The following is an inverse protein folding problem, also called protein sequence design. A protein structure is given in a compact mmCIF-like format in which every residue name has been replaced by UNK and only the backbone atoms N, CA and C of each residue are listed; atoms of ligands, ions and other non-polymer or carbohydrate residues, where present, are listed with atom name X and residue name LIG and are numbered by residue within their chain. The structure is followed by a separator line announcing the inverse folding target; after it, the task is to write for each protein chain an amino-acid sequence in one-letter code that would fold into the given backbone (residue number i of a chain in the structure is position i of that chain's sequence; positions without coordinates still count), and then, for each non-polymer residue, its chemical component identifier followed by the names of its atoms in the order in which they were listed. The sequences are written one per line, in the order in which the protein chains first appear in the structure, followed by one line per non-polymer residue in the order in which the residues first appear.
data_IF_327924672934
#
_entry.id   IF_327924672934
#
_cell.length_a   1.000
_cell.length_b   1.000
_cell.length_c   1.000
_cell.angle_alpha   90.00
_cell.angle_beta   90.00
_cell.angle_gamma   90.00
#
_symmetry.space_group_name_H-M   'P 1'
#
loop_
_entity.id
_entity.type
_entity.pdbx_description
1 polymer ?
#
# COMPACT_ATOMS: atom_id res chain seq x y z
N UNK A 1 -42.64 18.58 -3.75
CA UNK A 1 -42.20 17.94 -2.98
C UNK A 1 -41.52 17.14 -2.12
N UNK A 2 -40.86 17.02 -0.91
CA UNK A 2 -39.46 16.59 -0.62
C UNK A 2 -39.96 14.96 -0.70
N UNK A 3 -40.78 14.91 -0.13
CA UNK A 3 -40.89 13.27 0.35
C UNK A 3 -40.69 12.51 -1.28
N UNK A 4 -41.92 12.62 -2.30
CA UNK A 4 -42.02 12.71 -3.43
C UNK A 4 -40.22 12.20 -4.23
N UNK A 5 -39.43 13.20 -3.79
CA UNK A 5 -38.20 13.40 -4.60
C UNK A 5 -37.15 12.31 -3.72
N UNK A 6 -37.46 12.17 -2.58
CA UNK A 6 -36.67 10.97 -1.19
C UNK A 6 -37.13 9.49 -1.65
N UNK A 7 -38.13 9.50 -2.14
CA UNK A 7 -39.21 7.81 -2.37
C UNK A 7 -38.53 8.01 -3.57
N UNK A 8 -37.99 8.28 -4.63
CA UNK A 8 -37.63 8.30 -6.14
C UNK A 8 -36.11 7.89 -5.81
N UNK A 9 -35.84 8.35 -5.38
CA UNK A 9 -33.55 8.40 -5.24
C UNK A 9 -33.85 6.73 -4.58
N UNK A 10 -34.59 6.84 -2.97
CA UNK A 10 -34.67 5.67 -2.81
C UNK A 10 -34.96 4.37 -3.58
N UNK A 11 -35.75 4.08 -4.58
CA UNK A 11 -36.06 3.20 -5.46
C UNK A 11 -35.10 3.29 -6.00
N UNK A 12 -34.70 3.99 -6.53
CA UNK A 12 -33.35 3.64 -7.58
C UNK A 12 -32.25 3.18 -6.89
N UNK A 13 -31.90 3.43 -6.02
CA UNK A 13 -30.61 2.87 -5.01
C UNK A 13 -30.49 2.00 -4.44
N UNK A 14 -32.13 1.06 -3.97
CA UNK A 14 -32.54 -0.60 -3.64
C UNK A 14 -32.54 -1.19 -5.00
N UNK A 15 -31.83 -0.74 -6.01
CA UNK A 15 -32.33 -1.58 -7.37
C UNK A 15 -30.43 -1.71 -7.81
N UNK A 16 -29.61 -1.14 -7.18
CA UNK A 16 -28.40 -1.13 -7.03
C UNK A 16 -27.38 -1.25 -5.94
N UNK A 17 -25.80 -1.83 -6.00
CA UNK A 17 -25.28 -2.29 -5.40
C UNK A 17 -24.15 -0.96 -4.27
N UNK A 18 -24.92 -0.61 -3.32
CA UNK A 18 -24.27 0.73 -2.78
C UNK A 18 -22.89 0.16 -2.29
N UNK A 19 -22.10 1.48 -2.88
CA UNK A 19 -20.86 1.69 -1.83
C UNK A 19 -20.79 3.09 -1.08
N UNK A 20 -20.83 2.42 -0.06
CA UNK A 20 -20.24 4.01 1.02
C UNK A 20 -19.33 4.48 1.39
N UNK A 21 -19.01 6.02 0.87
CA UNK A 21 -17.87 6.67 1.96
C UNK A 21 -17.91 7.34 2.54
N UNK A 22 -17.26 7.60 3.71
CA UNK A 22 -17.67 8.52 5.26
C UNK A 22 -16.54 9.49 4.94
N UNK A 23 -16.98 10.68 4.97
CA UNK A 23 -15.83 11.71 4.89
C UNK A 23 -15.73 12.08 5.93
N UNK A 24 -14.79 12.53 7.04
CA UNK A 24 -14.32 13.25 7.94
C UNK A 24 -13.45 14.45 8.26
N UNK A 25 -13.99 15.32 8.57
CA UNK A 25 -13.06 16.85 9.09
C UNK A 25 -12.35 16.56 9.92
N UNK A 26 -11.07 16.43 9.57
CA UNK A 26 -9.89 16.69 11.05
C UNK A 26 -9.57 17.32 11.75
N UNK A 27 -9.80 18.96 11.36
CA UNK A 27 -9.86 20.13 12.28
C UNK A 27 -11.20 20.69 11.38
N UNK A 28 -11.54 22.33 12.59
CA UNK A 28 -12.33 23.38 12.52
C UNK A 28 -11.86 24.20 11.48
N UNK A 29 -10.92 24.12 11.45
CA UNK A 29 -9.48 25.56 10.71
C UNK A 29 -9.31 24.75 9.25
N UNK A 30 -9.00 23.91 9.02
CA UNK A 30 -8.39 23.12 7.45
C UNK A 30 -7.23 22.64 7.70
N UNK A 31 -6.79 23.28 8.62
CA UNK A 31 -5.22 23.13 9.01
C UNK A 31 -4.63 21.81 8.61
N UNK A 32 -3.24 21.70 7.70
CA UNK A 32 -2.49 20.61 7.40
C UNK A 32 -2.06 19.80 8.27
N UNK A 33 -1.97 18.53 8.29
CA UNK A 33 -1.21 18.07 9.92
C UNK A 33 -1.93 18.11 10.98
N UNK A 34 -2.80 18.76 11.40
CA UNK A 34 -3.73 18.94 12.65
C UNK A 34 -4.96 18.38 12.53
N UNK A 35 -4.56 17.41 13.51
CA UNK A 35 -5.79 16.75 14.09
C UNK A 35 -6.51 16.89 15.32
N UNK A 36 -8.10 17.27 15.11
CA UNK A 36 -8.94 17.97 16.20
C UNK A 36 -10.00 16.21 16.93
N UNK A 37 -9.49 16.14 18.26
CA UNK A 37 -10.01 14.69 18.57
C UNK A 37 -11.42 15.20 18.87
N UNK A 38 -11.77 16.14 19.13
CA UNK A 38 -13.45 16.58 19.61
C UNK A 38 -14.04 16.60 18.36
N UNK A 39 -13.60 17.15 17.08
CA UNK A 39 -13.88 17.76 15.77
C UNK A 39 -14.60 16.09 15.31
N UNK A 40 -13.31 15.15 15.37
CA UNK A 40 -13.18 13.75 14.84
C UNK A 40 -14.33 13.31 15.60
N UNK A 41 -14.08 13.31 16.61
CA UNK A 41 -15.10 12.40 18.02
C UNK A 41 -16.23 12.76 17.79
N UNK A 42 -17.43 14.11 17.82
CA UNK A 42 -18.27 14.56 17.44
C UNK A 42 -18.87 13.43 15.25
N UNK A 43 -18.05 13.92 14.92
CA UNK A 43 -18.49 13.33 13.83
C UNK A 43 -18.69 11.73 13.38
N UNK A 44 -17.60 11.00 14.03
CA UNK A 44 -17.98 9.52 14.34
C UNK A 44 -19.14 9.20 15.26
N UNK A 45 -19.52 10.00 16.13
CA UNK A 45 -20.83 9.48 16.84
C UNK A 45 -21.97 9.81 16.17
N UNK A 46 -21.91 10.90 15.67
CA UNK A 46 -23.01 11.16 14.23
C UNK A 46 -22.87 10.35 13.06
N UNK A 47 -21.86 9.84 12.95
CA UNK A 47 -21.73 8.95 11.87
C UNK A 47 -22.11 7.63 12.13
N UNK A 48 -22.74 7.80 13.43
CA UNK A 48 -22.79 5.99 14.34
C UNK A 48 -21.64 4.93 13.66
N UNK A 49 -20.16 5.61 13.70
CA UNK A 49 -19.62 4.76 13.70
C UNK A 49 -19.12 3.50 14.55
N UNK A 50 -19.34 4.28 15.79
CA UNK A 50 -18.76 3.28 16.92
C UNK A 50 -19.87 1.57 16.78
N UNK A 51 -21.17 2.54 16.70
CA UNK A 51 -22.21 1.39 17.32
C UNK A 51 -22.23 0.45 15.94
N UNK A 52 -22.29 0.64 14.54
CA UNK A 52 -21.65 -0.08 13.71
C UNK A 52 -20.88 -1.41 14.13
N UNK A 53 -19.59 -1.03 14.36
CA UNK A 53 -18.49 -1.50 14.88
C UNK A 53 -18.66 -2.57 15.96
N UNK A 54 -19.71 -2.26 16.57
CA UNK A 54 -20.01 -2.39 18.10
C UNK A 54 -20.91 -4.01 17.76
N UNK A 55 -22.05 -3.50 16.82
CA UNK A 55 -22.91 -4.64 16.13
C UNK A 55 -22.12 -5.81 15.42
N UNK A 56 -21.47 -4.78 14.59
CA UNK A 56 -20.54 -5.70 13.63
C UNK A 56 -19.10 -6.88 14.91
N UNK A 57 -19.02 -6.67 15.74
CA UNK A 57 -17.98 -7.00 16.80
C UNK A 57 -18.84 -7.96 17.75
N UNK A 58 -20.20 -7.58 17.94
CA UNK A 58 -20.99 -9.00 18.70
C UNK A 58 -21.22 -10.31 17.76
N UNK A 59 -21.16 -10.27 16.74
CA UNK A 59 -21.71 -10.95 14.95
C UNK A 59 -19.58 -12.09 14.96
N UNK A 60 -20.29 -11.97 13.17
CA UNK A 60 -18.76 -12.28 13.00
C UNK A 60 -18.44 -12.48 11.54
N UNK A 61 -17.30 -10.92 12.17
CA UNK A 61 -17.13 -9.77 10.51
C UNK A 61 -16.65 -10.60 9.72
N UNK A 62 -15.64 -11.31 10.30
CA UNK A 62 -14.77 -12.46 9.30
C UNK A 62 -15.13 -13.83 8.84
N UNK A 63 -15.52 -13.98 7.66
CA UNK A 63 -15.77 -15.23 6.86
C UNK A 63 -14.74 -15.68 5.73
N UNK A 64 -14.52 -16.93 6.14
CA UNK A 64 -13.34 -17.49 5.40
C UNK A 64 -13.11 -18.61 4.94
N UNK A 65 -13.32 -19.34 3.93
CA UNK A 65 -13.81 -20.94 3.32
C UNK A 65 -12.31 -21.82 4.15
N UNK A 66 -12.94 -22.67 4.47
CA UNK A 66 -11.78 -23.69 4.98
C UNK A 66 -10.92 -23.80 4.44
N UNK A 67 -10.74 -24.20 3.16
CA UNK A 67 -9.47 -24.28 2.28
C UNK A 67 -8.32 -23.48 2.50
N UNK A 68 -8.91 -22.12 2.43
CA UNK A 68 -8.33 -20.91 2.74
C UNK A 68 -7.38 -20.61 3.98
N UNK A 69 -8.59 -21.43 5.20
CA UNK A 69 -8.41 -20.96 6.55
C UNK A 69 -7.26 -22.20 6.82
N UNK A 70 -7.43 -23.45 6.52
CA UNK A 70 -6.43 -24.55 6.75
C UNK A 70 -5.14 -24.35 5.97
N UNK A 71 -4.96 -23.33 4.89
CA UNK A 71 -3.84 -23.25 3.78
C UNK A 71 -2.93 -22.16 4.82
N UNK A 72 -4.02 -21.37 5.21
CA UNK A 72 -2.97 -20.19 5.97
C UNK A 72 -2.39 -20.72 7.26
N UNK A 73 -3.86 -21.01 8.20
CA UNK A 73 -3.37 -21.48 9.32
C UNK A 73 -2.57 -22.86 9.85
N UNK A 74 -2.30 -23.50 9.20
CA UNK A 74 -1.92 -25.05 9.32
C UNK A 74 -0.62 -25.17 10.38
N UNK A 75 0.18 -24.18 10.16
CA UNK A 75 1.29 -24.22 11.16
C UNK A 75 0.75 -24.12 12.93
N UNK A 76 -0.53 -23.64 13.26
CA UNK A 76 -1.01 -23.31 14.05
C UNK A 76 -1.38 -24.91 15.22
N UNK A 77 -1.62 -25.87 14.08
CA UNK A 77 -1.70 -27.16 14.61
C UNK A 77 -0.23 -27.95 14.48
N UNK A 78 -0.09 -29.15 15.39
CA UNK A 78 0.68 -30.26 15.16
C UNK A 78 0.59 -30.82 13.58
N UNK A 79 1.49 -30.59 13.06
CA UNK A 79 1.96 -31.18 11.74
C UNK A 79 1.50 -32.47 11.22
N UNK A 80 1.68 -33.45 12.35
CA UNK A 80 1.23 -34.91 12.20
C UNK A 80 0.18 -35.33 12.51
N UNK A 81 -0.92 -34.59 12.98
CA UNK A 81 -2.04 -34.31 13.02
C UNK A 81 -2.98 -33.81 12.16
N UNK A 82 -2.78 -32.89 11.10
CA UNK A 82 -3.36 -32.54 10.21
C UNK A 82 -3.61 -34.08 8.97
N UNK A 83 -4.49 -33.87 8.56
CA UNK A 83 -5.06 -34.78 7.14
C UNK A 83 -4.72 -34.56 5.78
N UNK A 84 -4.61 -32.99 5.76
CA UNK A 84 -5.03 -32.17 4.68
C UNK A 84 -5.55 -32.75 3.32
N UNK A 85 -6.38 -33.75 3.13
CA UNK A 85 -7.21 -34.30 2.80
C UNK A 85 -8.60 -33.30 2.39
N UNK A 86 -9.41 -33.01 1.30
CA UNK A 86 -10.61 -32.53 0.84
C UNK A 86 -11.89 -32.72 1.82
N UNK A 87 -12.01 -34.26 2.35
CA UNK A 87 -12.93 -35.23 3.60
C UNK A 87 -12.40 -34.42 4.10
N UNK A 88 -11.85 -34.05 4.80
CA UNK A 88 -11.23 -34.08 6.11
C UNK A 88 -10.62 -32.53 6.64
N UNK A 89 -11.38 -31.53 6.08
CA UNK A 89 -11.29 -29.98 5.79
C UNK A 89 -11.74 -29.24 7.33
N UNK A 90 -12.93 -29.95 7.39
CA UNK A 90 -13.20 -29.80 8.90
C UNK A 90 -12.87 -30.21 10.16
N UNK A 91 -12.24 -31.25 9.97
CA UNK A 91 -11.78 -31.90 11.15
C UNK A 91 -10.75 -31.06 11.49
N UNK A 92 -9.73 -30.58 10.36
CA UNK A 92 -8.70 -29.93 10.19
C UNK A 92 -8.16 -28.50 10.73
N UNK A 93 -9.65 -27.90 10.34
CA UNK A 93 -10.06 -26.28 10.39
C UNK A 93 -10.47 -26.70 12.15
N UNK A 94 -11.16 -27.50 12.94
CA UNK A 94 -11.69 -27.78 14.34
C UNK A 94 -10.06 -27.90 15.24
N UNK A 95 -9.31 -28.99 14.46
CA UNK A 95 -7.77 -29.15 15.46
C UNK A 95 -7.31 -27.82 15.25
N UNK A 96 -6.93 -26.91 14.26
CA UNK A 96 -5.93 -25.26 14.56
C UNK A 96 -7.18 -24.75 15.44
N UNK A 97 -8.09 -24.31 15.39
CA UNK A 97 -9.01 -23.66 16.18
C UNK A 97 -8.84 -24.52 17.62
N UNK A 98 -8.69 -25.59 18.41
CA UNK A 98 -8.76 -26.01 19.16
C UNK A 98 -7.30 -25.82 19.64
N UNK A 99 -6.21 -26.29 18.89
CA UNK A 99 -4.62 -25.83 19.09
C UNK A 99 -4.53 -24.37 19.49
N UNK A 100 -5.12 -23.79 18.96
CA UNK A 100 -5.00 -22.17 18.96
C UNK A 100 -5.87 -21.70 20.20
N UNK A 101 -6.99 -22.11 20.63
CA UNK A 101 -7.51 -21.59 22.06
C UNK A 101 -6.62 -22.27 23.35
N UNK A 102 -6.02 -23.34 23.37
CA UNK A 102 -5.39 -23.85 23.91
C UNK A 102 -4.19 -23.24 24.16
N UNK A 103 -3.48 -22.69 23.10
CA UNK A 103 -2.22 -21.79 23.26
C UNK A 103 -2.85 -20.25 23.84
N UNK A 104 -3.32 -19.84 23.75
CA UNK A 104 -3.86 -18.33 24.16
C UNK A 104 -4.39 -18.51 25.72
N UNK A 105 -4.95 -19.60 26.12
CA UNK A 105 -5.04 -20.17 27.39
C UNK A 105 -3.68 -20.12 27.87
N UNK A 106 -3.27 -21.29 27.91
CA UNK A 106 -1.23 -20.99 28.22
C UNK A 106 -0.59 -19.80 27.82
N UNK A 107 -0.60 -19.05 27.26
CA UNK A 107 0.05 -17.71 26.80
C UNK A 107 -0.86 -16.68 26.68
N UNK A 108 -1.11 -15.88 27.61
CA UNK A 108 -2.47 -14.91 26.94
C UNK A 108 -1.72 -14.22 26.26
N UNK A 109 -2.05 -13.99 25.03
CA UNK A 109 -1.92 -13.05 24.54
C UNK A 109 -2.83 -11.36 24.74
N UNK A 110 -2.14 -10.78 25.21
CA UNK A 110 -3.27 -9.55 25.73
C UNK A 110 -4.57 -9.61 26.21
N UNK A 111 -5.01 -9.74 27.43
CA UNK A 111 -6.10 -9.79 28.07
C UNK A 111 -7.46 -9.13 27.43
N UNK A 112 -7.69 -9.12 26.18
CA UNK A 112 -8.97 -8.41 25.76
C UNK A 112 -9.44 -9.18 24.86
N UNK A 113 -9.07 -10.56 24.22
CA UNK A 113 -9.38 -10.77 22.76
C UNK A 113 -10.44 -12.17 23.03
N UNK A 114 -11.21 -12.19 22.93
CA UNK A 114 -12.17 -13.01 23.20
C UNK A 114 -12.62 -14.15 21.96
N UNK A 115 -12.00 -15.11 21.39
CA UNK A 115 -11.74 -15.38 19.79
C UNK A 115 -12.89 -16.40 19.70
N UNK A 116 -14.43 -16.21 19.72
CA UNK A 116 -15.49 -16.52 19.46
C UNK A 116 -15.19 -17.44 17.84
N UNK A 117 -15.59 -18.46 17.32
CA UNK A 117 -15.84 -19.08 16.27
C UNK A 117 -16.91 -19.49 15.99
N UNK A 118 -17.63 -20.02 14.54
CA UNK A 118 -19.06 -20.60 14.54
C UNK A 118 -18.37 -21.34 13.13
N UNK A 119 -19.10 -22.52 12.57
CA UNK A 119 -18.76 -23.43 11.95
C UNK A 119 -19.97 -23.46 10.91
N UNK A 120 -19.84 -22.95 9.93
CA UNK A 120 -20.80 -22.77 8.76
C UNK A 120 -20.83 -24.06 7.78
N UNK A 121 -21.46 -24.54 6.46
CA UNK A 121 -21.23 -25.43 5.51
C UNK A 121 -20.33 -25.53 4.53
N UNK A 122 -19.65 -23.97 4.32
CA UNK A 122 -18.31 -24.06 3.35
C UNK A 122 -17.35 -22.83 3.95
N UNK A 123 -17.61 -22.28 4.72
CA UNK A 123 -17.11 -20.89 5.74
C UNK A 123 -16.87 -21.37 7.03
N UNK A 124 -15.90 -20.90 7.78
CA UNK A 124 -15.10 -20.48 8.88
C UNK A 124 -16.08 -18.63 9.20
N UNK A 125 -16.52 -18.36 10.29
CA UNK A 125 -17.29 -17.10 11.07
C UNK A 125 -16.23 -17.22 12.00
N UNK A 126 -15.44 -16.27 12.22
CA UNK A 126 -14.49 -14.99 13.16
C UNK A 126 -15.20 -13.88 13.79
N UNK A 127 -15.26 -14.19 15.50
CA UNK A 127 -15.60 -12.54 15.77
C UNK A 127 -15.37 -11.10 16.18
N UNK A 128 -13.90 -11.85 16.74
CA UNK A 128 -12.67 -10.74 16.86
C UNK A 128 -11.27 -10.90 16.81
N UNK A 129 -9.81 -10.53 16.34
CA UNK A 129 -9.83 -10.62 15.37
C UNK A 129 -8.86 -11.46 15.00
N UNK A 130 -8.66 -11.86 13.20
CA UNK A 130 -7.94 -12.78 12.59
C UNK A 130 -7.05 -12.02 12.99
N UNK A 131 -6.41 -10.76 13.06
CA UNK A 131 -5.57 -10.48 14.01
C UNK A 131 -4.26 -11.34 14.93
N UNK A 132 -5.02 -11.52 15.80
CA UNK A 132 -4.79 -12.76 16.99
C UNK A 132 -3.87 -13.71 16.23
N UNK A 133 -4.59 -14.99 15.20
CA UNK A 133 -4.30 -15.65 14.02
C UNK A 133 -3.31 -15.33 13.23
N UNK A 134 -3.17 -13.94 13.43
CA UNK A 134 -2.01 -13.60 12.07
C UNK A 134 -0.89 -13.36 12.92
N UNK A 135 -1.30 -12.65 13.73
CA UNK A 135 0.18 -12.55 14.58
C UNK A 135 0.80 -13.65 15.32
N UNK A 136 -0.34 -14.72 15.74
CA UNK A 136 0.33 -16.09 16.32
C UNK A 136 0.93 -16.95 14.74
N UNK A 137 0.34 -16.49 13.48
CA UNK A 137 0.84 -17.25 12.90
C UNK A 137 1.87 -16.82 12.15
N UNK A 138 2.29 -15.16 12.07
CA UNK A 138 3.17 -14.82 11.88
C UNK A 138 4.94 -14.84 12.81
N UNK A 139 4.56 -14.87 14.35
CA UNK A 139 5.74 -15.28 15.45
C UNK A 139 6.01 -17.19 14.85
N UNK A 140 5.28 -17.38 14.18
CA UNK A 140 5.89 -19.05 14.15
C UNK A 140 6.45 -18.95 12.41
N UNK A 141 5.93 -18.57 11.32
CA UNK A 141 6.51 -18.09 10.08
C UNK A 141 8.07 -17.55 10.56
N UNK A 142 8.40 -16.81 11.15
CA UNK A 142 9.56 -15.83 11.60
C UNK A 142 10.39 -16.63 12.63
N UNK A 143 9.85 -17.69 13.48
CA UNK A 143 10.39 -18.71 14.19
C UNK A 143 10.85 -20.02 13.38
N UNK A 144 10.25 -20.13 12.36
CA UNK A 144 10.30 -21.11 11.41
C UNK A 144 11.96 -21.15 10.37
N UNK A 145 11.78 -19.79 10.23
CA UNK A 145 12.69 -19.02 9.11
C UNK A 145 14.07 -19.34 9.61
N UNK A 146 14.27 -18.45 11.15
CA UNK A 146 15.10 -18.84 11.72
C UNK A 146 15.70 -19.87 11.85
N UNK A 147 14.97 -20.97 12.28
CA UNK A 147 15.41 -22.73 12.11
C UNK A 147 15.78 -22.85 10.45
N UNK A 148 15.31 -22.64 9.84
CA UNK A 148 16.01 -22.65 8.46
C UNK A 148 17.33 -22.14 8.09
N UNK A 149 17.99 -20.81 8.58
CA UNK A 149 19.08 -20.16 8.84
C UNK A 149 19.87 -21.49 9.61
N UNK A 150 19.24 -22.20 10.62
CA UNK A 150 20.14 -22.31 11.58
C UNK A 150 20.29 -24.76 11.23
N UNK A 151 19.52 -25.04 10.12
CA UNK A 151 19.95 -26.13 9.28
C UNK A 151 20.63 -25.94 8.19
N UNK A 152 21.61 -25.81 7.72
CA UNK A 152 22.37 -26.27 6.87
C UNK A 152 23.12 -27.38 7.93
N UNK A 153 23.21 -28.64 6.57
CA UNK A 153 23.66 -29.83 7.14
C UNK A 153 25.06 -29.55 7.26
N UNK A 154 25.65 -29.67 7.92
CA UNK A 154 27.33 -30.72 8.00
C UNK A 154 27.20 -31.45 7.14
N UNK A 155 27.50 -32.15 6.17
CA UNK A 155 27.80 -33.09 5.65
C UNK A 155 29.00 -33.02 4.80
N UNK A 156 30.52 -33.17 5.15
CA UNK A 156 31.21 -32.88 4.14
C UNK A 156 31.14 -34.33 3.06
N UNK A 157 31.96 -34.09 1.85
CA UNK A 157 32.54 -34.37 0.91
C UNK A 157 32.82 -33.46 0.14
N UNK A 158 34.22 -33.82 0.03
CA UNK A 158 35.63 -33.34 -0.55
C UNK A 158 34.70 -33.03 -2.22
N UNK A 159 34.26 -31.54 -2.86
CA UNK A 159 34.38 -31.34 -4.62
C UNK A 159 34.65 -29.65 -4.46
N UNK A 160 35.94 -29.28 -5.30
CA UNK A 160 36.46 -28.35 -5.73
C UNK A 160 35.52 -27.75 -5.78
N UNK A 161 34.77 -26.60 -5.69
CA UNK A 161 33.77 -25.35 -6.77
C UNK A 161 33.92 -24.29 -6.35
N UNK A 162 34.95 -23.61 -7.45
CA UNK A 162 35.37 -22.52 -8.28
C UNK A 162 34.44 -20.77 -7.43
N UNK A 163 34.72 -20.42 -6.39
CA UNK A 163 34.06 -19.28 -6.18
C UNK A 163 33.46 -18.03 -7.20
N UNK A 164 32.59 -18.22 -7.57
CA UNK A 164 31.74 -17.60 -8.49
C UNK A 164 31.24 -16.48 -7.41
N UNK A 165 32.14 -14.90 -7.53
CA UNK A 165 31.87 -13.83 -6.47
C UNK A 165 30.94 -13.13 -7.20
N UNK A 166 29.67 -13.08 -6.53
CA UNK A 166 28.95 -12.98 -6.83
C UNK A 166 29.19 -10.81 -6.51
N UNK A 167 28.94 -9.99 -7.09
CA UNK A 167 29.42 -8.98 -6.74
C UNK A 167 28.50 -8.11 -5.34
N UNK A 168 29.52 -7.48 -4.74
CA UNK A 168 28.57 -6.41 -3.47
C UNK A 168 28.24 -5.68 -4.34
N UNK A 169 26.90 -5.28 -3.72
CA UNK A 169 25.85 -3.78 -4.10
C UNK A 169 26.33 -2.96 -3.17
N UNK A 170 27.33 -2.49 -3.66
CA UNK A 170 27.59 -1.36 -2.86
C UNK A 170 26.56 0.25 -2.92
N UNK A 171 25.72 -0.15 -1.72
CA UNK A 171 24.89 1.42 -2.34
C UNK A 171 25.50 2.45 -2.51
N UNK A 172 25.10 3.28 -3.50
CA UNK A 172 25.44 4.65 -3.22
C UNK A 172 24.80 5.35 -3.10
N UNK A 173 25.74 6.70 -2.15
CA UNK A 173 25.11 7.23 -1.21
C UNK A 173 24.33 8.03 -1.67
N UNK A 174 23.40 8.83 -0.93
CA UNK A 174 22.15 9.47 -1.56
C UNK A 174 22.48 10.77 -2.30
N UNK A 175 22.33 11.69 -3.25
CA UNK A 175 22.49 12.44 -3.86
C UNK A 175 21.41 13.64 -2.63
N UNK A 176 21.80 14.71 -2.59
CA UNK A 176 21.37 16.09 -1.75
C UNK A 176 20.08 16.47 -2.50
N UNK A 177 18.89 16.75 -1.59
CA UNK A 177 17.69 17.61 -1.68
C UNK A 177 17.27 18.13 -3.03
N UNK A 178 17.23 18.05 -4.01
CA UNK A 178 16.58 19.47 -4.73
C UNK A 178 14.77 19.26 -4.37
N UNK A 179 14.74 20.25 -4.26
CA UNK A 179 13.45 21.09 -3.89
C UNK A 179 12.37 21.02 -4.96
N UNK A 180 11.77 20.31 -5.43
CA UNK A 180 10.68 20.58 -6.48
C UNK A 180 9.48 21.28 -5.88
N UNK A 181 9.28 22.61 -6.58
CA UNK A 181 7.83 23.25 -5.82
C UNK A 181 6.94 22.69 -5.93
N UNK A 182 5.88 22.70 -4.93
CA UNK A 182 4.45 22.38 -4.81
C UNK A 182 3.59 22.95 -5.62
N UNK A 183 2.50 22.18 -5.88
CA UNK A 183 1.30 23.02 -6.68
C UNK A 183 0.63 24.33 -6.15
N UNK A 184 0.10 25.28 -6.94
CA UNK A 184 -0.27 26.24 -6.43
C UNK A 184 -1.68 25.73 -5.35
N UNK A 185 -1.84 26.87 -4.49
CA UNK A 185 -3.18 26.31 -3.93
C UNK A 185 -4.71 26.87 -5.11
N UNK A 186 -5.32 26.36 -4.62
CA UNK A 186 -7.22 26.95 -4.90
C UNK A 186 -6.99 28.03 -4.37
N UNK A 187 -8.00 28.82 -5.73
CA UNK A 187 -7.94 30.62 -4.85
C UNK A 187 -9.27 30.26 -3.77
N UNK A 188 -8.93 31.24 -3.02
CA UNK A 188 -9.40 31.44 -1.49
C UNK A 188 -8.70 30.78 -0.67
N UNK A 189 -7.48 30.09 -0.35
CA UNK A 189 -7.13 29.90 0.65
C UNK A 189 -6.40 30.90 1.31
N UNK A 190 -6.12 31.58 2.53
CA UNK A 190 -5.01 32.82 2.87
C UNK A 190 -4.06 31.78 3.06
N UNK A 191 -3.19 32.96 2.85
CA UNK A 191 -1.59 32.40 3.02
C UNK A 191 -1.70 31.72 4.58
N UNK A 192 -0.09 30.89 4.93
CA UNK A 192 0.03 30.38 6.42
C UNK A 192 0.29 31.73 7.02
N UNK A 193 -0.35 32.30 8.21
CA UNK A 193 0.31 33.34 8.98
C UNK A 193 1.51 32.28 9.69
N UNK A 194 2.34 33.03 9.89
CA UNK A 194 4.05 32.79 10.10
C UNK A 194 3.68 33.15 11.34
N UNK A 195 3.12 32.38 12.52
CA UNK A 195 2.80 32.31 13.79
C UNK A 195 3.70 31.58 14.55
N UNK A 196 4.50 31.51 15.18
CA UNK A 196 5.18 31.00 16.01
C UNK A 196 5.02 28.83 16.20
N UNK A 197 6.77 28.99 15.94
CA UNK A 197 7.45 27.65 16.25
C UNK A 197 7.56 27.37 17.78
N UNK A 198 6.39 27.32 18.36
CA UNK A 198 6.32 26.67 19.82
C UNK A 198 5.02 26.04 20.75
N UNK A 199 5.10 24.96 20.67
CA UNK A 199 4.69 23.74 21.65
C UNK A 199 2.63 24.14 21.06
N UNK A 200 2.01 23.25 20.21
CA UNK A 200 1.01 22.37 20.19
C UNK A 200 0.90 21.23 19.62
N UNK A 201 1.02 20.23 20.40
CA UNK A 201 0.63 19.24 20.34
C UNK A 201 0.23 18.04 19.16
N UNK A 202 1.95 17.72 18.41
CA UNK A 202 2.27 17.05 18.10
C UNK A 202 1.56 15.48 18.49
N UNK A 203 1.15 14.61 18.43
CA UNK A 203 1.12 13.09 18.83
C UNK A 203 2.19 12.64 19.17
N UNK A 204 2.20 12.25 20.45
CA UNK A 204 3.64 11.52 20.81
C UNK A 204 3.88 10.34 20.23
N UNK A 205 5.22 10.62 19.60
CA UNK A 205 5.81 9.60 19.02
C UNK A 205 5.69 8.12 19.80
N UNK A 206 6.00 8.57 21.22
CA UNK A 206 5.64 7.52 21.63
C UNK A 206 5.30 6.46 22.00
N UNK A 207 3.49 7.33 22.01
CA UNK A 207 2.68 6.58 22.11
C UNK A 207 1.98 6.06 20.80
N UNK A 208 2.24 6.70 19.40
CA UNK A 208 2.18 5.86 18.19
C UNK A 208 3.41 4.55 18.21
N UNK A 209 4.09 4.59 18.49
CA UNK A 209 5.25 3.23 18.58
C UNK A 209 4.25 2.23 19.13
N UNK A 210 3.87 2.71 20.92
CA UNK A 210 3.44 1.87 21.34
C UNK A 210 1.88 1.06 20.50
N UNK A 211 1.09 2.06 20.05
CA UNK A 211 -0.20 1.71 19.09
C UNK A 211 0.71 0.77 18.26
N UNK A 212 1.92 1.12 17.53
CA UNK A 212 1.90 0.01 16.53
C UNK A 212 2.48 -0.87 16.73
N UNK A 213 3.29 -1.04 18.13
CA UNK A 213 3.53 -2.77 18.77
C UNK A 213 2.64 -3.14 18.94
N UNK A 214 1.34 -2.86 19.99
CA UNK A 214 0.22 -3.08 20.50
C UNK A 214 -0.18 -3.89 19.32
N UNK A 215 -0.86 -3.25 17.89
CA UNK A 215 -1.50 -3.94 16.82
C UNK A 215 -0.53 -4.83 15.84
N UNK A 216 0.64 -4.91 15.97
CA UNK A 216 1.74 -5.77 15.24
C UNK A 216 1.77 -5.20 13.89
N UNK A 217 1.59 -3.83 14.02
CA UNK A 217 2.28 -3.07 12.88
C UNK A 217 4.06 -3.07 12.67
N UNK A 218 4.45 -2.62 13.94
CA UNK A 218 5.78 -2.96 13.84
C UNK A 218 6.29 -4.50 13.46
N UNK A 219 6.31 -4.60 12.24
CA UNK A 219 7.09 -5.14 11.81
C UNK A 219 8.49 -4.64 10.69
N UNK A 220 9.17 -4.99 10.71
CA UNK A 220 10.67 -4.38 10.23
C UNK A 220 10.79 -4.29 8.97
N UNK A 221 9.41 -4.58 8.11
CA UNK A 221 9.53 -4.64 6.70
C UNK A 221 8.51 -2.71 6.84
N UNK A 222 9.57 -1.83 6.52
CA UNK A 222 9.02 -0.78 5.85
C UNK A 222 8.44 -1.20 4.68
N UNK A 223 7.35 -0.66 4.46
CA UNK A 223 6.86 -0.93 2.81
C UNK A 223 7.69 -0.49 2.21
N UNK A 224 7.81 -1.13 1.12
CA UNK A 224 9.14 -1.40 0.36
C UNK A 224 9.11 -0.05 -0.16
N UNK A 225 10.03 0.87 -0.15
CA UNK A 225 10.68 2.28 -0.46
C UNK A 225 9.53 2.90 -1.46
N UNK A 226 8.33 2.83 -1.87
CA UNK A 226 7.47 3.41 -2.56
C UNK A 226 8.39 3.86 -3.56
N UNK A 227 8.01 3.22 -5.32
CA UNK A 227 8.67 3.66 -6.22
C UNK A 227 8.68 5.24 -7.13
N UNK A 228 9.88 5.56 -6.65
CA UNK A 228 10.08 6.80 -6.96
C UNK A 228 9.20 7.38 -8.08
N UNK A 229 8.67 8.47 -7.37
CA UNK A 229 7.07 8.88 -8.60
C UNK A 229 7.55 9.33 -10.01
N UNK A 230 7.09 7.78 -10.87
CA UNK A 230 7.81 8.11 -11.76
C UNK A 230 7.40 9.14 -12.95
N UNK A 231 7.69 10.17 -13.76
CA UNK A 231 7.53 11.20 -14.18
C UNK A 231 6.71 10.51 -15.19
N UNK A 232 5.48 10.74 -15.91
CA UNK A 232 4.60 10.77 -16.86
C UNK A 232 4.29 11.85 -17.74
N UNK A 233 3.79 12.17 -18.92
CA UNK A 233 3.43 13.02 -19.75
C UNK A 233 1.21 12.86 -19.65
N UNK A 234 0.92 13.11 -20.27
CA UNK A 234 -0.64 13.48 -20.32
C UNK A 234 -0.80 13.93 -21.51
N UNK A 235 -1.91 13.01 -22.23
CA UNK A 235 -2.39 13.54 -23.94
C UNK A 235 -3.38 12.68 -23.78
N UNK A 236 -4.12 13.66 -23.90
CA UNK A 236 -6.00 13.96 -23.67
C UNK A 236 -6.08 13.12 -22.33
N UNK A 237 -7.44 12.56 -21.86
CA UNK A 237 -7.48 11.83 -20.34
C UNK A 237 -6.22 10.56 -20.12
N UNK A 238 -5.35 10.64 -21.09
CA UNK A 238 -4.54 9.22 -20.33
C UNK A 238 -3.32 9.97 -20.36
N UNK A 239 -2.57 8.79 -19.30
CA UNK A 239 -1.80 9.03 -18.23
C UNK A 239 -0.49 8.41 -19.34
N UNK A 240 0.94 8.76 -20.16
CA UNK A 240 1.55 8.15 -20.50
C UNK A 240 3.51 8.34 -19.91
N UNK A 241 3.65 7.03 -19.33
CA UNK A 241 4.85 6.94 -18.52
C UNK A 241 5.82 6.90 -19.53
N UNK A 242 7.31 7.26 -19.18
CA UNK A 242 8.35 6.97 -19.65
C UNK A 242 9.13 5.50 -19.93
N UNK A 243 9.84 5.18 -20.81
CA UNK A 243 10.38 5.76 -22.30
C UNK A 243 8.70 5.99 -23.31
N UNK A 244 8.80 6.77 -24.33
CA UNK A 244 7.77 7.14 -25.37
C UNK A 244 8.05 7.71 -26.63
N UNK A 245 7.77 6.73 -27.43
CA UNK A 245 8.41 7.22 -28.83
C UNK A 245 7.59 8.36 -29.26
N UNK A 246 8.15 9.87 -30.22
CA UNK A 246 7.66 10.89 -29.94
C UNK A 246 8.14 11.02 -31.96
N UNK A 247 7.30 12.04 -32.81
CA UNK A 247 7.93 12.10 -34.05
C UNK A 247 8.26 13.86 -33.88
N UNK A 248 9.05 14.22 -34.27
CA UNK A 248 9.80 15.50 -34.51
C UNK A 248 9.13 15.99 -35.70
N UNK A 249 8.43 17.33 -35.11
CA UNK A 249 7.28 18.63 -35.52
C UNK A 249 8.20 19.28 -36.45
N UNK A 250 9.55 19.29 -35.76
CA UNK A 250 10.31 20.39 -36.82
C UNK A 250 12.05 19.73 -36.39
N UNK A 251 13.06 20.42 -37.43
CA UNK A 251 13.97 20.00 -36.71
C UNK A 251 14.73 20.91 -35.74
N UNK A 252 15.48 20.28 -34.63
CA UNK A 252 15.93 20.78 -33.57
C UNK A 252 17.22 20.15 -33.84
N UNK A 253 18.23 21.49 -33.45
CA UNK A 253 17.85 22.68 -32.76
C UNK A 253 17.87 23.68 -34.38
N UNK A 254 17.10 24.56 -34.42
CA UNK A 254 16.70 26.06 -35.30
C UNK A 254 17.80 26.62 -35.43
N UNK A 255 18.33 26.99 -34.14
CA UNK A 255 19.84 28.07 -34.05
C UNK A 255 20.91 27.67 -35.15
N UNK A 256 21.18 27.84 -36.02
CA UNK A 256 22.76 27.21 -36.79
C UNK A 256 23.54 27.24 -35.87
N UNK A 257 23.58 26.74 -34.67
CA UNK A 257 24.68 26.79 -33.57
C UNK A 257 25.37 24.88 -33.60
N UNK A 258 25.98 25.16 -34.68
CA UNK A 258 26.88 23.84 -34.65
C UNK A 258 26.87 22.73 -33.68
N UNK A 259 25.65 22.09 -32.93
CA UNK A 259 26.18 20.85 -31.65
C UNK A 259 26.37 19.72 -32.81
N UNK A 260 26.53 18.84 -32.70
CA UNK A 260 26.90 17.64 -33.58
C UNK A 260 25.77 16.46 -34.22
N UNK A 261 24.70 17.33 -33.24
CA UNK A 261 23.41 16.37 -33.15
C UNK A 261 22.29 16.98 -33.99
N UNK A 262 21.38 16.74 -34.68
CA UNK A 262 20.50 17.66 -35.22
C UNK A 262 19.82 16.69 -35.65
N UNK A 263 18.46 16.74 -35.06
CA UNK A 263 17.15 15.73 -34.83
C UNK A 263 15.98 16.44 -36.22
N UNK A 264 15.74 15.81 -37.24
CA UNK A 264 14.99 15.88 -38.45
C UNK A 264 13.50 16.12 -38.48
N UNK A 265 12.60 17.04 -38.68
CA UNK A 265 11.89 16.78 -38.87
C UNK A 265 11.08 15.82 -39.54
N UNK A 266 10.41 15.15 -38.52
CA UNK A 266 9.53 13.49 -39.23
C UNK A 266 10.58 12.50 -38.13
N UNK A 267 11.51 12.52 -38.05
CA UNK A 267 12.29 11.74 -37.26
C UNK A 267 11.50 10.99 -35.93
N UNK A 268 11.28 9.68 -35.72
CA UNK A 268 10.65 9.20 -34.39
C UNK A 268 12.16 9.04 -33.61
N UNK A 269 11.84 9.71 -32.86
CA UNK A 269 12.97 10.15 -31.50
C UNK A 269 12.23 9.35 -29.85
N UNK A 270 13.18 8.41 -28.92
CA UNK A 270 12.52 7.57 -27.78
C UNK A 270 12.61 9.18 -26.37
N UNK A 271 12.05 9.36 -26.57
CA UNK A 271 11.50 10.28 -25.10
C UNK A 271 11.60 9.51 -23.78
N UNK A 272 13.27 9.97 -22.82
CA UNK A 272 13.24 8.88 -21.46
C UNK A 272 12.73 9.48 -20.41
N UNK A 273 12.50 10.72 -20.29
CA UNK A 273 12.00 11.56 -19.03
C UNK A 273 11.57 12.51 -19.52
N UNK A 274 11.24 13.26 -18.51
CA UNK A 274 10.99 14.95 -18.27
C UNK A 274 12.25 15.49 -18.24
N UNK A 275 12.80 16.86 -19.02
CA UNK A 275 13.50 17.79 -18.86
C UNK A 275 13.29 18.76 -17.82
N UNK A 276 14.33 20.12 -18.47
CA UNK A 276 13.82 21.25 -18.14
C UNK A 276 12.19 21.66 -17.60
N UNK A 277 11.50 22.83 -17.43
CA UNK A 277 10.18 23.45 -17.94
C UNK A 277 10.00 23.50 -19.12
N UNK A 278 8.86 22.92 -19.94
CA UNK A 278 8.82 22.83 -21.18
C UNK A 278 9.85 21.58 -22.32
N UNK A 279 10.55 21.18 -21.16
CA UNK A 279 11.53 20.45 -21.99
C UNK A 279 11.18 19.01 -21.59
N UNK A 280 11.60 18.19 -22.92
CA UNK A 280 11.80 16.49 -22.95
C UNK A 280 12.80 16.23 -22.80
N UNK A 281 13.30 14.85 -22.14
CA UNK A 281 14.80 14.31 -22.12
C UNK A 281 14.64 13.49 -23.51
N UNK A 282 14.82 13.79 -24.59
CA UNK A 282 14.94 12.72 -25.60
C UNK A 282 16.61 11.61 -25.80
N UNK A 283 16.51 11.00 -26.19
CA UNK A 283 17.46 9.83 -26.37
C UNK A 283 17.99 9.89 -28.01
N UNK A 284 19.06 10.36 -27.96
CA UNK A 284 19.09 9.83 -29.66
C UNK A 284 20.76 9.26 -30.17
N UNK A 285 21.47 8.80 -30.40
CA UNK A 285 22.99 7.97 -30.42
C UNK A 285 23.55 8.00 -29.24
N UNK A 286 22.93 7.20 -27.78
CA UNK A 286 23.10 7.19 -26.93
C UNK A 286 23.11 8.63 -26.19
N UNK A 287 23.08 9.38 -26.65
CA UNK A 287 23.31 11.07 -26.14
C UNK A 287 21.67 11.54 -25.60
N UNK A 288 21.38 12.01 -24.16
CA UNK A 288 20.37 12.69 -23.78
C UNK A 288 19.86 14.21 -23.93
N UNK A 289 19.54 14.58 -25.03
CA UNK A 289 19.17 15.99 -25.45
C UNK A 289 18.01 16.38 -25.16
N UNK A 290 17.83 17.57 -24.40
CA UNK A 290 16.65 18.30 -23.98
C UNK A 290 16.35 19.31 -25.06
N UNK A 291 15.15 18.48 -25.74
CA UNK A 291 14.14 19.08 -26.89
C UNK A 291 13.07 19.69 -26.18
N UNK A 292 12.70 21.05 -26.49
CA UNK A 292 11.27 21.79 -26.17
C UNK A 292 10.20 20.75 -26.57
N UNK A 293 9.23 20.78 -25.64
CA UNK A 293 7.79 19.90 -26.00
C UNK A 293 6.97 19.87 -27.03
N UNK A 294 6.98 21.44 -27.96
CA UNK A 294 6.38 21.74 -28.88
C UNK A 294 7.20 21.15 -30.54
N UNK A 295 8.10 20.95 -29.87
CA UNK A 295 9.02 19.98 -31.45
C UNK A 295 8.81 18.73 -31.23
N UNK A 296 7.64 18.27 -30.38
CA UNK A 296 7.41 16.57 -30.29
C UNK A 296 5.91 16.34 -30.21
N UNK A 297 5.49 15.44 -31.42
CA UNK A 297 4.30 15.20 -31.43
C UNK A 297 3.99 13.64 -30.78
N UNK A 298 3.00 13.23 -30.10
CA UNK A 298 3.20 11.70 -29.65
C UNK A 298 2.75 10.94 -31.32
N UNK A 299 3.05 9.94 -31.18
CA UNK A 299 3.00 9.08 -32.64
C UNK A 299 1.98 7.96 -32.09
N UNK A 300 0.71 8.83 -32.38
CA UNK A 300 -1.06 8.15 -32.27
C UNK A 300 -0.96 7.29 -33.56
N UNK A 301 -0.23 5.80 -33.69
CA UNK A 301 -1.02 4.80 -34.52
C UNK A 301 -2.46 5.19 -34.97
N UNK A 302 -3.10 5.19 -36.02
CA UNK A 302 -4.44 5.63 -36.11
C UNK A 302 -4.37 3.80 -36.74
#
# INVERSE_FOLDING_TARGET
DFHTRLDNLLRTLVHAKPHFIRCIRANSCEDRGRFDRHVVGRQIRAMQVMETVNLMAGGFPHRMRFKAFNSRYKLLAPFRSLRRSEDHILDDAKLILTSFSQRIEEQPINHSVSINWALGKRHLFLSHPGVAFETASHSLRSSSRRAQILRSPLTGTTASVLPLGLPGYRQPAAPSSSSRPRPQPIAGTPPPNEIGIGQINRCDPKTIQRTCQRFGLDVQEQPPPLPPSRTYTVAGNAKLSYPQMRVMKATYPDDGSASDIILYKGESVLVIGAGKRGHLVVEHKGIAIQVPFQYLELRIDR
#
